data_IF_965653035968
#
_entry.id   IF_965653035968
#
_cell.length_a   1.000
_cell.length_b   1.000
_cell.length_c   1.000
_cell.angle_alpha   90.00
_cell.angle_beta   90.00
_cell.angle_gamma   90.00
#
_symmetry.space_group_name_H-M   'P 1'
#
loop_
_entity.id
_entity.type
_entity.pdbx_description
1 polymer ?
#
# COMPACT_ATOMS: atom_id res chain seq x y z
N UNK A 1 -7.13 -2.58 -7.15
CA UNK A 1 -7.49 -3.27 -5.65
C UNK A 1 -8.55 -4.35 -5.09
N UNK A 2 -8.12 -5.07 -4.29
CA UNK A 2 -8.65 -6.41 -3.83
C UNK A 2 -9.50 -6.63 -2.70
N UNK A 3 -9.96 -7.21 -2.03
CA UNK A 3 -9.82 -7.77 -0.23
C UNK A 3 -9.07 -9.40 -0.57
N UNK A 4 -8.31 -9.27 0.32
CA UNK A 4 -7.58 -10.20 0.67
C UNK A 4 -7.84 -11.44 1.45
N UNK A 5 -7.74 -13.06 0.81
CA UNK A 5 -7.97 -13.62 2.23
C UNK A 5 -7.38 -14.62 2.55
N UNK A 6 -6.05 -14.02 1.94
CA UNK A 6 -5.04 -14.99 2.83
C UNK A 6 -3.94 -14.32 3.54
N UNK A 7 -3.94 -13.02 4.09
CA UNK A 7 -3.56 -12.01 4.56
C UNK A 7 -3.84 -12.33 5.98
N UNK A 8 -2.95 -12.38 6.81
CA UNK A 8 -3.51 -13.02 8.61
C UNK A 8 -3.14 -11.62 9.37
N UNK A 9 -1.66 -10.94 9.55
CA UNK A 9 -1.65 -10.10 10.15
C UNK A 9 -1.36 -9.03 9.78
N UNK A 10 -0.76 -8.93 8.65
CA UNK A 10 -0.72 -7.24 7.66
C UNK A 10 -2.10 -6.80 7.17
N UNK A 11 -1.74 -5.52 6.88
CA UNK A 11 -3.29 -5.00 7.23
C UNK A 11 -3.56 -4.77 5.06
N UNK A 12 -2.24 -4.68 4.37
CA UNK A 12 -2.26 -4.71 3.18
C UNK A 12 -0.68 -5.60 2.40
N UNK A 13 -1.23 -6.17 1.27
CA UNK A 13 0.13 -5.58 0.52
C UNK A 13 0.19 -6.43 -1.16
N UNK A 14 1.30 -5.99 -1.91
CA UNK A 14 1.18 -5.81 -3.13
C UNK A 14 1.43 -7.60 -3.92
N UNK A 15 0.53 -7.46 -4.90
CA UNK A 15 0.34 -9.12 -5.88
C UNK A 15 0.31 -8.56 -7.30
N UNK A 16 1.17 -9.33 -7.86
CA UNK A 16 1.51 -9.59 -9.51
C UNK A 16 -0.21 -9.24 -10.02
N UNK A 17 -0.83 -8.57 -11.03
CA UNK A 17 -1.62 -8.74 -11.94
C UNK A 17 -1.94 -10.27 -12.43
N UNK A 18 -2.92 -10.57 -12.14
CA UNK A 18 -3.29 -11.32 -12.91
C UNK A 18 -2.97 -12.13 -14.54
N UNK A 19 -2.34 -11.32 -14.73
CA UNK A 19 -1.81 -11.47 -16.00
C UNK A 19 -0.48 -10.80 -16.37
N UNK A 20 0.44 -10.72 -15.31
CA UNK A 20 1.67 -9.86 -15.09
C UNK A 20 2.55 -11.00 -14.78
N UNK A 21 3.54 -10.55 -14.99
CA UNK A 21 4.74 -11.79 -14.47
C UNK A 21 4.98 -11.44 -13.08
N UNK A 22 5.78 -12.01 -12.30
CA UNK A 22 5.98 -12.38 -11.02
C UNK A 22 6.72 -11.35 -10.71
N UNK A 23 6.62 -10.86 -9.60
CA UNK A 23 7.33 -9.13 -9.41
C UNK A 23 8.31 -9.56 -9.12
N UNK A 24 9.13 -10.96 -8.18
CA UNK A 24 10.51 -11.00 -8.39
C UNK A 24 11.02 -11.53 -9.49
N UNK A 25 10.63 -12.10 -10.57
CA UNK A 25 10.78 -12.44 -12.07
C UNK A 25 10.99 -10.87 -12.98
N UNK A 26 10.38 -10.22 -12.17
CA UNK A 26 10.13 -8.51 -13.09
C UNK A 26 11.20 -7.65 -12.51
N UNK A 27 11.58 -7.99 -11.24
CA UNK A 27 13.22 -7.72 -10.47
C UNK A 27 14.44 -8.22 -11.34
N UNK A 28 14.26 -9.69 -11.50
CA UNK A 28 15.17 -9.72 -11.76
C UNK A 28 15.44 -9.19 -13.56
N UNK A 29 14.70 -9.22 -14.28
CA UNK A 29 14.70 -8.94 -15.42
C UNK A 29 15.30 -7.28 -15.45
N UNK A 30 14.66 -6.56 -14.73
CA UNK A 30 14.81 -4.76 -14.65
C UNK A 30 16.12 -4.61 -14.48
N UNK A 31 16.72 -5.75 -13.40
CA UNK A 31 18.49 -5.57 -12.89
C UNK A 31 19.39 -6.15 -13.77
N UNK A 32 18.86 -6.77 -14.78
CA UNK A 32 19.48 -7.28 -16.37
C UNK A 32 19.48 -6.26 -17.43
N UNK A 33 18.97 -5.18 -16.77
CA UNK A 33 18.80 -3.88 -18.22
C UNK A 33 17.48 -3.89 -19.47
N UNK A 34 17.14 -5.23 -19.43
CA UNK A 34 15.86 -5.20 -19.85
C UNK A 34 14.57 -4.30 -19.47
N UNK A 35 14.61 -3.15 -20.62
CA UNK A 35 13.42 -2.38 -20.14
C UNK A 35 11.79 -3.46 -20.36
N UNK A 36 11.35 -3.62 -19.53
CA UNK A 36 10.13 -4.63 -19.30
C UNK A 36 9.07 -3.16 -18.64
N UNK A 37 7.81 -2.91 -19.72
CA UNK A 37 6.90 -2.51 -19.06
C UNK A 37 6.52 -2.59 -18.00
N UNK A 38 6.42 -2.09 -16.84
CA UNK A 38 5.92 -2.32 -15.46
C UNK A 38 4.39 -2.53 -15.45
N UNK A 39 4.14 -3.98 -15.02
CA UNK A 39 2.81 -4.27 -14.99
C UNK A 39 2.51 -3.77 -13.22
N UNK A 40 1.15 -2.81 -13.34
CA UNK A 40 1.01 -2.23 -12.10
C UNK A 40 0.43 -3.19 -11.12
N UNK A 41 1.10 -3.32 -10.06
CA UNK A 41 0.45 -4.50 -8.79
C UNK A 41 -1.17 -4.33 -8.60
N UNK A 42 -0.94 -5.51 -7.86
CA UNK A 42 -3.13 -5.13 -7.77
C UNK A 42 -2.14 -5.34 -6.13
N UNK A 43 -3.22 -3.80 -5.28
CA UNK A 43 -3.12 -3.35 -3.28
C UNK A 43 -4.33 -4.52 -3.19
N UNK A 44 -3.82 -5.67 -2.87
CA UNK A 44 -4.77 -6.40 -1.86
C UNK A 44 -5.00 -6.02 -0.47
N UNK A 45 -6.22 -5.88 0.35
CA UNK A 45 -6.66 -5.29 1.51
C UNK A 45 -6.79 -6.44 2.47
N UNK A 46 -6.79 -6.75 3.76
CA UNK A 46 -6.95 -7.22 4.88
C UNK A 46 -8.37 -7.49 5.51
N UNK A 47 -9.41 -7.17 5.23
CA UNK A 47 -11.07 -6.98 5.65
C UNK A 47 -11.05 -7.12 6.98
N UNK A 48 -9.46 -8.22 7.74
CA UNK A 48 -10.22 -8.80 8.91
C UNK A 48 -9.06 -7.66 9.80
N UNK A 49 -8.29 -7.21 9.41
CA UNK A 49 -7.38 -6.34 9.99
C UNK A 49 -8.12 -4.91 11.05
N UNK A 50 -8.19 -4.80 11.93
CA UNK A 50 -8.66 -3.85 12.70
C UNK A 50 -8.26 -2.55 12.49
N UNK A 51 -7.16 -2.32 11.81
CA UNK A 51 -7.04 -0.98 11.14
C UNK A 51 -7.99 -0.20 9.98
N UNK A 52 -7.92 -1.08 9.16
CA UNK A 52 -9.12 -1.45 7.73
C UNK A 52 -10.16 -1.05 8.38
N UNK A 53 -11.07 -2.58 9.45
CA UNK A 53 -12.27 -2.10 9.88
C UNK A 53 -12.50 -0.51 10.69
N UNK A 54 -11.17 -0.20 11.36
CA UNK A 54 -11.54 1.83 11.71
C UNK A 54 -11.39 2.52 10.72
N UNK A 55 -11.02 2.60 9.37
CA UNK A 55 -11.06 3.13 8.56
C UNK A 55 -12.14 2.80 7.87
N UNK A 56 -13.06 1.91 7.10
CA UNK A 56 -14.21 1.75 7.12
C UNK A 56 -15.75 2.52 8.15
N UNK A 57 -15.13 2.58 9.19
CA UNK A 57 -15.55 3.27 10.28
C UNK A 57 -15.72 4.93 9.96
N UNK A 58 -14.94 5.49 9.52
CA UNK A 58 -15.06 6.69 10.00
C UNK A 58 -15.91 7.19 9.02
N UNK A 59 -16.37 8.09 9.59
CA UNK A 59 -17.27 9.41 9.16
C UNK A 59 -17.11 10.42 7.94
N UNK A 60 -18.10 10.78 7.39
CA UNK A 60 -17.94 11.88 6.10
C UNK A 60 -16.93 12.82 5.90
N UNK A 61 -16.85 13.38 7.79
CA UNK A 61 -16.23 14.46 7.71
C UNK A 61 -14.93 14.20 8.12
N UNK A 62 -14.19 13.13 8.03
CA UNK A 62 -12.87 12.29 8.30
C UNK A 62 -11.94 12.34 6.75
N UNK A 63 -12.89 12.66 5.86
CA UNK A 63 -12.14 12.28 4.66
C UNK A 63 -10.57 12.84 4.18
N UNK A 64 -9.91 13.87 4.75
CA UNK A 64 -8.47 14.20 4.95
C UNK A 64 -7.68 12.74 5.86
N UNK A 65 -8.29 12.18 7.00
CA UNK A 65 -7.63 11.22 7.66
C UNK A 65 -7.98 10.02 6.87
N UNK A 66 -8.87 9.97 5.68
CA UNK A 66 -9.72 8.85 5.01
C UNK A 66 -8.13 8.59 3.90
N UNK A 67 -8.03 9.59 2.91
CA UNK A 67 -6.74 9.84 1.65
C UNK A 67 -5.68 9.80 2.24
N UNK A 68 -5.04 10.28 3.67
CA UNK A 68 -3.89 10.22 4.04
C UNK A 68 -3.49 8.53 4.57
N UNK A 69 -4.45 7.92 5.50
CA UNK A 69 -4.17 6.30 5.52
C UNK A 69 -4.56 5.83 4.11
N UNK A 70 -5.35 5.77 3.04
CA UNK A 70 -5.40 5.12 1.99
C UNK A 70 -3.64 5.07 1.39
N UNK A 71 -3.50 6.43 1.15
CA UNK A 71 -1.76 6.58 0.72
C UNK A 71 -0.74 5.90 1.64
N UNK A 72 -0.94 5.82 2.82
CA UNK A 72 0.02 5.15 4.04
C UNK A 72 -0.13 4.24 3.73
N UNK A 73 -1.14 3.29 3.43
CA UNK A 73 -1.16 1.89 3.30
C UNK A 73 -1.07 1.21 1.91
N UNK A 74 -0.70 1.89 1.02
CA UNK A 74 0.13 1.84 -0.45
C UNK A 74 1.71 2.15 -0.16
N UNK A 75 1.63 2.81 0.67
CA UNK A 75 3.30 3.18 1.06
C UNK A 75 3.85 2.01 1.82
N UNK A 76 3.21 1.95 2.70
CA UNK A 76 3.42 0.33 3.56
C UNK A 76 3.54 -0.62 2.22
N UNK A 77 2.58 -0.87 2.10
CA UNK A 77 2.78 -2.10 0.72
C UNK A 77 3.60 -2.24 -0.22
N UNK A 78 4.56 -1.30 -0.46
CA UNK A 78 5.44 -0.70 -1.20
C UNK A 78 6.85 -1.64 -0.55
N UNK A 79 7.01 -0.89 0.94
CA UNK A 79 8.02 -0.97 1.63
C UNK A 79 7.57 -2.67 2.06
N UNK A 80 6.74 -3.33 2.09
CA UNK A 80 6.65 -4.58 2.73
C UNK A 80 6.98 -5.70 1.31
N UNK A 81 7.40 -5.29 0.08
CA UNK A 81 7.54 -5.49 -0.82
C UNK A 81 9.29 -5.31 -1.40
N UNK A 82 9.44 -4.26 -0.19
CA UNK A 82 11.24 -3.78 -0.69
C UNK A 82 11.35 -2.98 -1.56
N UNK A 83 9.93 -1.96 -1.99
CA UNK A 83 10.11 -0.75 -2.55
C UNK A 83 10.15 0.19 -1.72
N UNK A 84 10.71 1.30 -2.41
CA UNK A 84 10.69 2.63 -1.82
C UNK A 84 9.21 3.19 -2.00
N UNK A 85 8.78 3.67 -1.32
CA UNK A 85 7.42 4.87 -1.60
C UNK A 85 7.58 5.70 -2.82
N UNK A 86 6.95 6.04 -3.79
CA UNK A 86 6.90 7.15 -5.14
C UNK A 86 7.28 7.95 -4.42
N UNK A 87 6.61 8.37 -3.41
CA UNK A 87 7.00 10.07 -2.78
C UNK A 87 7.12 9.66 -1.56
N UNK A 88 8.41 9.56 -1.20
CA UNK A 88 9.11 9.97 0.08
C UNK A 88 8.42 11.12 0.83
N UNK A 89 8.89 12.09 0.03
CA UNK A 89 8.13 13.63 0.49
C UNK A 89 6.50 13.81 1.32
N UNK A 90 5.82 13.36 0.05
CA UNK A 90 4.65 12.82 0.62
C UNK A 90 4.57 12.28 1.61
N UNK A 91 5.07 10.71 1.71
CA UNK A 91 4.69 10.22 2.59
C UNK A 91 5.32 10.58 4.27
N UNK A 92 6.11 11.00 4.31
CA UNK A 92 6.68 11.75 5.78
C UNK A 92 6.07 12.31 6.22
N UNK A 93 5.26 13.62 5.31
CA UNK A 93 3.94 14.81 5.52
C UNK A 93 2.87 14.44 5.51
N UNK A 94 2.32 12.69 5.56
CA UNK A 94 1.00 11.88 5.57
C UNK A 94 1.33 11.43 6.91
N UNK A 95 2.23 10.47 7.37
CA UNK A 95 2.47 10.03 8.37
C UNK A 95 2.88 11.24 9.47
N UNK A 96 3.57 12.32 9.53
CA UNK A 96 3.73 13.67 10.59
C UNK A 96 2.34 13.99 10.66
N UNK A 97 1.51 13.64 9.91
CA UNK A 97 0.22 14.82 9.85
C UNK A 97 -0.93 13.84 11.11
N UNK A 98 -0.57 12.27 10.77
CA UNK A 98 -1.32 11.40 11.39
C UNK A 98 -0.74 11.49 12.81
N UNK A 99 0.60 11.53 12.87
CA UNK A 99 1.20 11.80 14.50
C UNK A 99 0.40 12.44 15.07
N UNK A 100 0.68 13.86 14.53
CA UNK A 100 0.42 14.70 15.29
C UNK A 100 -0.94 14.73 15.92
N UNK A 101 -2.30 14.28 14.75
CA UNK A 101 -3.65 14.06 14.91
C UNK A 101 -4.05 13.22 16.14
N UNK A 102 -3.07 12.17 16.03
CA UNK A 102 -3.05 11.19 17.06
C UNK A 102 -2.73 11.42 18.51
N UNK A 103 -1.18 12.59 18.80
CA UNK A 103 -0.99 13.00 19.82
C UNK A 103 -1.62 14.44 20.56
N UNK A 104 -2.43 15.01 19.73
CA UNK A 104 -3.21 16.24 20.06
C UNK A 104 -3.22 17.26 18.72
#
# INVERSE_FOLDING_TARGET
VRASERLTDSAVCLVASDSGMDRQLERILAASGQAMPAAKPVLEINPRSELIAKLAALGEDETALREDAAHLLFDEAQIADGERPIDARAFSARLTRLFTCALG
#
